data_IF_549238960921
#
_entry.id   IF_549238960921
#
_cell.length_a   1.000
_cell.length_b   1.000
_cell.length_c   1.000
_cell.angle_alpha   90.00
_cell.angle_beta   90.00
_cell.angle_gamma   90.00
#
_symmetry.space_group_name_H-M   'P 1'
#
loop_
_entity.id
_entity.type
_entity.pdbx_description
1 polymer ?
#
# COMPACT_ATOMS: atom_id res chain seq x y z
N UNK A 1 -17.06 -5.22 26.81
CA UNK A 1 -15.32 -5.46 26.55
C UNK A 1 -15.63 -6.58 25.05
N UNK A 2 -15.47 -5.59 23.88
CA UNK A 2 -15.82 -6.50 22.36
C UNK A 2 -14.14 -6.59 22.85
N UNK A 3 -13.55 -7.78 22.32
CA UNK A 3 -12.74 -8.61 22.71
C UNK A 3 -11.86 -8.08 20.68
N UNK A 4 -10.83 -7.29 20.54
CA UNK A 4 -10.27 -7.29 19.30
C UNK A 4 -9.41 -8.40 18.53
N UNK A 5 -10.63 -9.15 17.69
CA UNK A 5 -10.01 -10.11 17.30
C UNK A 5 -9.17 -9.48 15.65
N UNK A 6 -8.27 -9.05 15.91
CA UNK A 6 -7.62 -8.79 14.33
C UNK A 6 -7.02 -10.02 13.82
N UNK A 7 -8.02 -10.38 13.12
CA UNK A 7 -7.99 -11.40 11.65
C UNK A 7 -7.26 -10.89 10.59
N UNK A 8 -5.76 -10.73 10.61
CA UNK A 8 -4.78 -9.89 9.49
C UNK A 8 -4.95 -11.64 8.57
N UNK A 9 -5.59 -11.19 7.47
CA UNK A 9 -5.91 -12.69 6.72
C UNK A 9 -5.00 -12.17 5.54
N UNK A 10 -3.99 -13.02 5.53
CA UNK A 10 -2.81 -12.97 4.50
C UNK A 10 -3.24 -13.67 3.26
N UNK A 11 -3.95 -13.66 2.43
CA UNK A 11 -4.70 -14.49 1.37
C UNK A 11 -2.94 -14.65 0.32
N UNK A 12 -2.41 -15.51 0.22
CA UNK A 12 -1.73 -15.96 -0.65
C UNK A 12 -1.60 -16.12 -1.98
N UNK A 13 -2.24 -16.09 -2.81
CA UNK A 13 -2.52 -17.01 -4.50
C UNK A 13 -1.29 -17.48 -5.49
N UNK A 14 -1.16 -18.64 -5.49
CA UNK A 14 -0.60 -19.78 -6.52
C UNK A 14 1.21 -19.28 -6.77
N UNK A 15 1.65 -20.02 -6.35
CA UNK A 15 2.98 -20.35 -7.45
C UNK A 15 2.98 -20.49 -8.88
N UNK A 16 2.63 -19.62 -9.66
CA UNK A 16 2.72 -19.93 -11.10
C UNK A 16 3.40 -18.49 -11.99
N UNK A 17 3.27 -17.68 -11.19
CA UNK A 17 3.43 -16.26 -12.02
C UNK A 17 4.60 -15.68 -11.17
N UNK A 18 5.81 -15.09 -11.54
CA UNK A 18 6.90 -14.88 -10.48
C UNK A 18 6.17 -13.22 -10.08
N UNK A 19 5.41 -13.47 -9.63
CA UNK A 19 4.24 -12.13 -8.77
C UNK A 19 3.33 -12.72 -7.96
N UNK A 20 3.29 -11.95 -6.40
CA UNK A 20 2.51 -12.53 -5.76
C UNK A 20 1.73 -11.45 -5.19
N UNK A 21 0.32 -11.69 -5.06
CA UNK A 21 -0.61 -10.74 -4.42
C UNK A 21 -0.96 -11.15 -2.65
N UNK A 22 -0.96 -9.93 -2.19
CA UNK A 22 -0.63 -9.65 -0.85
C UNK A 22 -1.78 -8.83 -0.70
N UNK A 23 -2.72 -8.67 0.17
CA UNK A 23 -3.75 -8.49 1.24
C UNK A 23 -3.66 -7.96 2.55
N UNK A 24 -3.89 -6.80 2.74
CA UNK A 24 -3.72 -6.56 4.41
C UNK A 24 -5.15 -6.03 4.48
N UNK A 25 -5.93 -6.58 5.38
CA UNK A 25 -6.94 -6.43 5.98
C UNK A 25 -7.51 -6.24 7.53
N UNK A 26 -8.40 -4.94 7.57
CA UNK A 26 -8.58 -4.53 9.35
C UNK A 26 -10.26 -3.77 9.20
N UNK A 27 -10.52 -4.68 10.40
CA UNK A 27 -11.77 -4.21 10.62
C UNK A 27 -12.02 -3.90 11.79
N UNK A 28 -12.66 -2.18 11.51
CA UNK A 28 -12.56 -1.76 12.77
C UNK A 28 -13.72 -0.73 13.23
N UNK A 29 -14.10 -0.03 14.10
CA UNK A 29 -14.96 1.11 14.52
C UNK A 29 -14.11 2.59 14.44
N UNK A 30 -15.01 3.45 14.13
CA UNK A 30 -14.25 4.57 14.29
C UNK A 30 -15.62 5.44 15.22
N UNK A 31 -14.84 5.28 16.33
CA UNK A 31 -15.92 6.58 17.23
C UNK A 31 -15.45 7.91 17.10
N UNK A 32 -17.02 8.31 17.52
CA UNK A 32 -16.96 9.87 17.12
C UNK A 32 -16.33 10.57 17.63
N UNK A 33 -15.26 11.70 17.23
CA UNK A 33 -14.70 13.08 18.10
C UNK A 33 -15.62 13.78 18.87
N UNK A 34 -15.82 13.81 20.51
CA UNK A 34 -16.20 15.01 21.13
C UNK A 34 -16.18 16.21 20.65
N UNK A 35 -17.12 17.21 21.24
CA UNK A 35 -17.23 18.73 20.87
C UNK A 35 -16.07 19.25 21.50
N UNK A 36 -15.40 18.61 22.68
CA UNK A 36 -14.21 18.95 23.22
C UNK A 36 -12.80 18.67 22.09
N UNK A 37 -13.01 18.93 21.04
CA UNK A 37 -11.50 19.25 20.48
C UNK A 37 -11.25 20.34 20.35
N UNK A 38 -10.38 21.17 21.19
CA UNK A 38 -9.68 21.75 20.79
C UNK A 38 -7.43 21.19 20.87
N UNK A 39 -7.92 21.01 19.48
CA UNK A 39 -6.78 20.15 18.87
C UNK A 39 -6.46 20.21 17.69
N UNK A 40 -5.36 21.05 16.95
CA UNK A 40 -5.02 21.44 15.84
C UNK A 40 -5.44 19.77 14.38
N UNK A 41 -5.56 19.18 15.00
CA UNK A 41 -5.97 17.94 13.80
C UNK A 41 -7.39 17.82 13.51
N UNK A 42 -8.27 18.06 12.56
CA UNK A 42 -9.73 18.09 12.46
C UNK A 42 -9.93 16.29 12.92
N UNK A 43 -11.21 16.11 13.22
CA UNK A 43 -11.75 15.06 13.29
C UNK A 43 -11.25 14.02 12.41
N UNK A 44 -10.02 13.10 12.89
CA UNK A 44 -9.67 12.13 12.03
C UNK A 44 -9.14 11.16 12.92
N UNK A 45 -9.51 9.75 12.71
CA UNK A 45 -9.53 8.76 13.53
C UNK A 45 -8.26 8.27 12.48
N UNK A 46 -7.09 7.65 12.84
CA UNK A 46 -6.08 6.89 12.28
C UNK A 46 -5.81 5.15 13.15
N UNK A 47 -5.98 4.84 12.09
CA UNK A 47 -5.66 3.58 12.56
C UNK A 47 -4.36 2.64 11.87
N UNK A 48 -3.68 2.04 12.67
CA UNK A 48 -2.66 1.17 12.10
C UNK A 48 -2.30 -0.41 12.38
N UNK A 49 -1.94 -1.02 11.53
CA UNK A 49 -1.63 -2.42 11.41
C UNK A 49 -0.15 -2.47 10.70
N UNK A 50 0.46 -3.71 11.45
CA UNK A 50 1.78 -4.30 11.05
C UNK A 50 1.86 -5.83 10.81
N UNK A 51 2.39 -6.12 9.73
CA UNK A 51 2.68 -7.42 9.38
C UNK A 51 4.09 -7.17 8.75
N UNK A 52 4.71 -8.99 9.33
CA UNK A 52 6.24 -8.93 8.32
C UNK A 52 5.88 -9.56 7.32
N UNK A 53 6.25 -9.22 6.14
CA UNK A 53 6.39 -10.33 4.63
C UNK A 53 7.11 -11.45 5.19
N UNK A 54 6.95 -12.62 4.32
CA UNK A 54 8.11 -13.74 5.06
C UNK A 54 9.12 -13.64 3.46
N UNK A 55 8.27 -13.00 1.94
CA UNK A 55 8.84 -13.21 1.10
C UNK A 55 8.55 -11.46 0.64
N UNK A 56 9.66 -10.59 0.13
CA UNK A 56 9.64 -9.94 -0.28
C UNK A 56 9.66 -9.40 -1.93
N UNK A 57 10.14 -8.46 -2.23
CA UNK A 57 10.28 -8.14 -4.19
C UNK A 57 9.95 -6.86 -4.17
N UNK A 58 9.62 -6.84 -5.28
CA UNK A 58 9.28 -5.27 -6.23
C UNK A 58 8.26 -4.94 -6.32
N UNK A 59 7.18 -4.40 -5.83
CA UNK A 59 6.18 -3.29 -6.13
C UNK A 59 5.74 -2.83 -7.12
N UNK A 60 4.73 -3.74 -7.72
CA UNK A 60 4.41 -3.20 -9.27
C UNK A 60 3.16 -2.58 -8.88
N UNK A 61 1.61 -2.58 -8.41
CA UNK A 61 0.83 -2.33 -8.24
C UNK A 61 0.32 -1.92 -6.65
N UNK A 62 -0.25 -1.17 -6.23
CA UNK A 62 -0.73 -0.99 -4.94
C UNK A 62 -2.19 -0.22 -5.09
N UNK A 63 -3.07 -0.54 -4.05
CA UNK A 63 -4.46 0.15 -4.29
C UNK A 63 -4.91 -0.32 -2.78
N UNK A 64 -5.31 0.75 -1.87
CA UNK A 64 -6.02 0.73 -0.98
C UNK A 64 -8.02 0.50 -1.06
N UNK A 65 -8.22 -0.36 -0.36
CA UNK A 65 -10.40 -0.12 -0.27
C UNK A 65 -10.42 0.18 0.68
N UNK A 66 -11.85 1.40 0.75
CA UNK A 66 -12.01 2.00 2.04
C UNK A 66 -13.60 1.95 1.87
N UNK A 67 -14.47 2.24 3.32
CA UNK A 67 -15.70 2.70 2.71
C UNK A 67 -15.93 4.03 3.28
N UNK A 68 -17.22 4.73 3.32
CA UNK A 68 -17.44 6.18 3.43
C UNK A 68 -17.33 6.28 5.07
N UNK A 69 -16.46 7.18 4.34
CA UNK A 69 -15.60 8.13 5.39
C UNK A 69 -13.97 8.20 5.72
N UNK A 70 -13.52 6.87 4.92
CA UNK A 70 -12.47 7.21 4.24
C UNK A 70 -12.09 8.32 3.87
N UNK A 71 -10.50 8.48 4.67
CA UNK A 71 -9.70 9.94 4.04
C UNK A 71 -8.49 9.66 3.08
N UNK A 72 -8.11 8.56 3.53
CA UNK A 72 -7.10 7.90 2.73
C UNK A 72 -5.66 6.37 3.30
N UNK A 73 -5.31 6.21 2.63
CA UNK A 73 -4.51 5.01 3.05
C UNK A 73 -3.25 5.02 2.81
N UNK A 74 -2.38 4.60 3.88
CA UNK A 74 -0.69 4.56 3.27
C UNK A 74 -0.06 2.96 3.67
N UNK A 75 0.55 2.74 2.79
CA UNK A 75 1.43 1.65 3.11
C UNK A 75 3.20 2.54 3.09
N UNK A 76 3.54 1.16 3.93
CA UNK A 76 4.73 1.87 5.12
C UNK A 76 5.79 0.94 5.03
N UNK A 77 6.85 0.99 4.78
CA UNK A 77 8.11 -0.13 4.90
C UNK A 77 8.32 0.29 6.62
N UNK A 78 9.51 -0.76 6.74
CA UNK A 78 9.75 -1.00 7.94
C UNK A 78 10.75 0.46 8.50
N UNK A 79 11.07 1.05 7.23
CA UNK A 79 11.90 2.51 7.63
C UNK A 79 11.03 3.46 7.37
N UNK A 80 10.04 3.51 7.33
CA UNK A 80 9.01 4.64 7.51
C UNK A 80 8.92 5.18 5.86
N UNK A 81 9.64 4.55 4.87
CA UNK A 81 9.05 5.21 3.47
C UNK A 81 8.10 4.75 3.35
N UNK A 82 7.05 5.69 2.33
CA UNK A 82 6.35 5.31 1.95
C UNK A 82 6.06 4.28 0.31
N UNK A 83 5.59 2.92 0.70
CA UNK A 83 5.05 2.28 -0.75
C UNK A 83 4.20 2.82 -1.21
N UNK A 84 3.37 3.19 -0.99
CA UNK A 84 1.78 3.48 -1.67
C UNK A 84 0.77 4.31 -0.65
N UNK A 85 0.47 5.14 -1.52
CA UNK A 85 -0.54 6.05 -0.73
C UNK A 85 -1.75 6.12 -1.63
N UNK A 86 -2.75 5.86 -1.37
CA UNK A 86 -4.48 5.69 -2.27
C UNK A 86 -5.27 6.55 -1.35
N UNK A 87 -5.54 7.21 -1.80
CA UNK A 87 -6.73 8.25 -1.94
C UNK A 87 -8.17 8.10 -2.42
N UNK A 88 -8.80 8.30 -1.81
CA UNK A 88 -10.35 8.40 -2.13
C UNK A 88 -11.02 9.27 -3.19
N UNK A 89 -11.95 8.76 -4.09
CA UNK A 89 -12.43 9.65 -5.08
C UNK A 89 -13.79 9.32 -4.30
N UNK A 90 -14.75 10.79 -4.15
CA UNK A 90 -15.83 10.46 -3.53
C UNK A 90 -17.13 11.32 -4.69
N UNK A 91 -17.72 9.98 -4.79
CA UNK A 91 -19.17 10.42 -5.73
C UNK A 91 -19.78 11.81 -5.62
N UNK A 92 -20.16 12.45 -6.33
CA UNK A 92 -21.18 13.93 -6.44
C UNK A 92 -22.16 14.12 -6.85
N UNK A 93 -23.04 12.79 -7.14
CA UNK A 93 -24.51 12.39 -8.18
C UNK A 93 -25.54 11.51 -7.42
N UNK A 94 -26.39 11.11 -8.02
CA UNK A 94 -27.08 10.34 -7.32
C UNK A 94 -27.27 9.11 -8.51
N UNK A 95 -26.64 8.53 -9.49
CA UNK A 95 -26.20 7.81 -9.79
C UNK A 95 -25.02 6.12 -9.46
N UNK A 96 -25.69 5.37 -9.73
CA UNK A 96 -25.13 4.06 -9.47
C UNK A 96 -23.46 4.28 -9.46
N UNK A 97 -22.39 4.16 -8.39
CA UNK A 97 -21.51 4.91 -8.82
C UNK A 97 -21.00 5.76 -9.14
N UNK A 98 -21.45 6.73 -8.49
CA UNK A 98 -21.06 8.23 -8.53
C UNK A 98 -22.16 8.96 -7.19
N UNK A 99 -22.35 8.08 -6.24
CA UNK A 99 -23.30 8.43 -5.12
C UNK A 99 -22.18 9.49 -4.31
N UNK A 100 -23.02 10.57 -3.73
CA UNK A 100 -22.83 11.38 -3.08
C UNK A 100 -22.93 10.94 -1.95
N UNK A 101 -21.18 11.22 -1.02
CA UNK A 101 -20.76 10.91 0.27
C UNK A 101 -20.48 9.49 0.28
N UNK A 102 -20.40 8.57 -1.13
CA UNK A 102 -19.91 7.39 -0.97
C UNK A 102 -18.52 7.68 -1.85
N UNK A 103 -17.27 6.42 -1.78
CA UNK A 103 -16.15 6.30 -1.82
C UNK A 103 -16.44 5.52 -3.21
N UNK A 104 -16.44 6.28 -4.52
CA UNK A 104 -16.52 5.42 -6.05
C UNK A 104 -15.16 5.04 -6.89
N UNK A 105 -14.22 5.43 -6.23
CA UNK A 105 -13.02 4.63 -6.27
C UNK A 105 -11.68 5.31 -5.57
N UNK A 106 -10.65 4.34 -5.97
CA UNK A 106 -9.37 4.68 -4.81
C UNK A 106 -8.53 5.41 -5.87
N UNK A 107 -7.67 6.10 -5.57
CA UNK A 107 -6.21 5.83 -6.65
C UNK A 107 -5.08 4.97 -6.24
N UNK A 108 -4.69 4.23 -7.46
CA UNK A 108 -3.87 3.26 -7.41
C UNK A 108 -2.38 3.97 -7.60
N UNK A 109 -1.24 3.30 -6.99
CA UNK A 109 0.23 3.16 -7.48
C UNK A 109 1.41 2.47 -8.22
N UNK A 110 1.88 2.86 -9.06
CA UNK A 110 2.37 1.93 -10.24
C UNK A 110 3.62 2.59 -10.00
N UNK A 111 4.34 2.26 -9.23
CA UNK A 111 5.73 2.70 -8.85
C UNK A 111 6.73 1.72 -10.14
N UNK A 112 7.72 2.96 -10.45
CA UNK A 112 8.92 2.86 -11.84
C UNK A 112 9.46 1.39 -10.93
N UNK A 113 9.08 0.25 -12.05
CA UNK A 113 9.80 -1.46 -12.38
C UNK A 113 11.30 -0.46 -11.59
N UNK A 114 11.07 -1.59 -10.42
CA UNK A 114 12.64 -1.36 -9.80
C UNK A 114 12.81 -0.48 -8.69
N UNK A 115 12.06 0.55 -8.78
CA UNK A 115 12.38 1.93 -7.98
C UNK A 115 12.10 1.26 -5.96
N UNK A 116 11.42 0.38 -6.35
CA UNK A 116 10.14 0.11 -4.73
C UNK A 116 10.46 -1.45 -4.59
N UNK A 117 11.52 -1.75 -3.86
CA UNK A 117 11.41 -3.38 -3.73
C UNK A 117 11.54 -3.60 -2.04
N UNK A 118 10.63 -4.31 -2.08
CA UNK A 118 10.39 -4.99 -0.03
C UNK A 118 11.10 -6.47 0.25
N UNK A 119 11.70 -5.91 1.37
CA UNK A 119 13.09 -7.12 2.04
C UNK A 119 12.42 -8.20 2.48
N UNK A 120 12.97 -9.57 2.63
CA UNK A 120 12.28 -10.39 3.01
C UNK A 120 12.35 -10.00 4.45
N UNK A 121 10.82 -10.55 5.17
CA UNK A 121 11.12 -10.37 6.48
C UNK A 121 10.83 -9.19 7.30
N UNK A 122 10.70 -7.54 5.66
CA UNK A 122 10.46 -6.52 6.00
C UNK A 122 9.17 -6.55 6.39
N UNK A 123 8.66 -5.35 7.66
CA UNK A 123 7.50 -5.13 8.18
C UNK A 123 6.39 -3.99 6.98
N UNK A 124 5.67 -4.34 6.74
CA UNK A 124 4.99 -3.24 6.34
C UNK A 124 3.87 -2.83 7.45
N UNK A 125 3.87 -1.62 7.30
CA UNK A 125 2.47 -1.18 8.14
C UNK A 125 1.61 -0.09 7.67
N UNK A 126 0.52 -0.94 7.84
CA UNK A 126 -0.83 0.12 7.27
C UNK A 126 -1.45 1.15 7.67
N UNK A 127 -1.48 2.16 7.16
CA UNK A 127 -2.44 3.20 8.12
C UNK A 127 -3.56 3.29 7.23
N UNK A 128 -4.91 3.69 8.03
CA UNK A 128 -5.78 3.82 7.64
C UNK A 128 -6.50 5.33 8.18
N UNK A 129 -7.12 6.45 7.67
CA UNK A 129 -7.07 7.32 8.03
C UNK A 129 -8.72 7.47 7.84
N UNK A 130 -9.53 7.87 8.61
CA UNK A 130 -10.82 7.86 8.58
C UNK A 130 -11.11 9.40 9.39
N UNK A 131 -13.04 9.36 8.91
CA UNK A 131 -13.13 11.08 9.36
C UNK A 131 -13.91 10.47 10.64
N UNK A 132 -13.64 10.62 11.76
CA UNK A 132 -13.97 11.39 13.31
C UNK A 132 -15.47 11.99 13.65
N UNK A 133 -15.71 12.70 12.76
CA UNK A 133 -16.48 14.07 13.08
C UNK A 133 -18.35 12.82 13.28
N UNK A 134 -18.42 12.28 12.64
CA UNK A 134 -19.59 10.87 12.84
C UNK A 134 -19.34 9.55 13.10
N UNK A 135 -19.33 8.39 13.77
CA UNK A 135 -19.50 7.06 13.93
C UNK A 135 -19.64 6.45 12.83
N UNK A 136 -18.59 5.81 12.70
CA UNK A 136 -18.81 4.14 11.59
C UNK A 136 -18.48 3.19 11.96
N UNK A 137 -19.42 2.20 11.72
CA UNK A 137 -19.52 1.01 11.76
C UNK A 137 -19.06 0.12 10.62
N UNK A 138 -18.43 -1.59 11.08
CA UNK A 138 -17.65 -1.70 9.83
C UNK A 138 -16.34 -1.25 8.94
N UNK A 139 -15.92 -0.04 9.22
CA UNK A 139 -14.98 0.41 8.15
C UNK A 139 -14.04 -0.73 8.03
N UNK A 140 -13.72 -0.74 6.56
CA UNK A 140 -12.78 -1.11 6.52
C UNK A 140 -11.08 -0.87 6.30
N UNK A 141 -10.31 -0.89 6.92
CA UNK A 141 -8.52 -0.46 6.38
C UNK A 141 -7.93 -1.86 5.34
N UNK A 142 -8.16 -1.80 4.60
CA UNK A 142 -7.81 -2.50 3.14
C UNK A 142 -6.56 -2.29 2.52
N UNK A 143 -5.73 -2.83 2.12
CA UNK A 143 -4.96 -2.50 1.32
C UNK A 143 -4.34 -3.90 0.01
N UNK A 144 -4.50 -3.82 -1.35
CA UNK A 144 -3.91 -4.73 -2.01
C UNK A 144 -2.62 -4.05 -2.85
N UNK A 145 -1.99 -5.40 -2.53
CA UNK A 145 -0.38 -4.77 -3.37
C UNK A 145 0.32 -6.29 -4.27
N UNK A 146 0.81 -5.64 -5.56
CA UNK A 146 1.15 -6.79 -6.54
C UNK A 146 2.41 -6.46 -6.34
N UNK A 147 3.34 -7.77 -5.57
CA UNK A 147 4.72 -7.65 -5.47
C UNK A 147 5.39 -8.90 -6.69
N UNK A 148 6.13 -8.49 -7.64
CA UNK A 148 6.94 -9.48 -8.28
C UNK A 148 8.51 -10.11 -7.59
N UNK A 149 9.02 -10.73 -7.71
CA UNK A 149 9.73 -11.20 -6.97
C UNK A 149 10.95 -11.23 -7.74
N UNK A 150 11.00 -11.32 -9.32
CA UNK A 150 11.79 -10.79 -10.51
C UNK A 150 11.45 -10.34 -11.34
N UNK A 151 12.15 -8.89 -11.71
CA UNK A 151 11.73 -7.83 -13.18
C UNK A 151 12.10 -8.26 -14.12
N UNK A 152 11.70 -8.37 -15.61
CA UNK A 152 12.55 -8.76 -16.61
C UNK A 152 14.12 -8.06 -16.91
N UNK A 153 14.34 -8.71 -17.20
CA UNK A 153 16.08 -7.85 -17.31
C UNK A 153 16.51 -6.71 -17.76
N UNK A 154 15.46 -6.21 -18.91
CA UNK A 154 15.00 -5.09 -19.10
C UNK A 154 15.17 -3.67 -18.72
N UNK A 155 14.20 -4.29 -17.61
CA UNK A 155 14.44 -3.10 -16.45
C UNK A 155 15.45 -2.30 -15.76
N UNK A 156 16.56 -3.26 -15.47
CA UNK A 156 17.71 -3.28 -14.79
C UNK A 156 18.73 -2.48 -14.95
N UNK A 157 18.98 -2.06 -16.92
CA UNK A 157 20.03 -1.74 -17.16
C UNK A 157 19.35 -0.27 -17.37
N UNK A 158 18.39 0.19 -17.36
CA UNK A 158 17.91 1.60 -17.11
C UNK A 158 18.14 2.82 -15.69
N UNK A 159 18.97 1.43 -14.91
CA UNK A 159 19.64 1.99 -13.46
C UNK A 159 21.02 1.87 -13.46
N UNK A 160 21.42 1.29 -14.00
CA UNK A 160 22.86 1.43 -13.69
C UNK A 160 23.84 2.06 -14.82
N UNK A 161 23.06 2.59 -15.85
CA UNK A 161 23.67 3.40 -16.75
C UNK A 161 24.65 5.07 -16.50
N UNK A 162 24.73 4.81 -14.82
CA UNK A 162 25.20 6.08 -14.82
C UNK A 162 26.56 5.82 -13.83
N UNK A 163 27.00 5.17 -14.17
CA UNK A 163 28.94 4.60 -13.71
C UNK A 163 29.42 3.79 -14.14
N UNK A 164 30.66 3.78 -14.47
CA UNK A 164 31.53 2.43 -14.89
C UNK A 164 31.61 2.60 -16.71
N UNK A 165 32.54 3.34 -17.01
CA UNK A 165 33.50 2.86 -18.40
C UNK A 165 34.48 2.78 -17.53
N UNK A 166 35.19 1.54 -17.46
CA UNK A 166 36.70 0.79 -17.37
C UNK A 166 36.57 -0.19 -18.09
N UNK A 167 37.46 -0.15 -18.82
CA UNK A 167 37.58 -0.93 -19.68
C UNK A 167 39.05 -1.25 -19.92
N UNK A 168 39.07 -2.68 -19.57
CA UNK A 168 40.87 -2.78 -18.91
C UNK A 168 40.82 -4.50 -20.77
N UNK A 169 41.39 -3.52 -21.33
CA UNK A 169 42.17 -4.59 -22.64
C UNK A 169 43.22 -5.05 -22.35
N UNK A 170 43.42 -6.25 -22.01
CA UNK A 170 44.62 -7.05 -22.04
C UNK A 170 44.42 -8.68 -22.76
N UNK A 171 45.00 -8.53 -23.93
CA UNK A 171 45.85 -9.65 -24.71
C UNK A 171 45.16 -11.20 -25.39
N UNK A 172 45.75 -11.34 -26.11
CA UNK A 172 45.85 -12.63 -26.95
C UNK A 172 45.46 -13.61 -28.44
N UNK A 173 45.68 -13.05 -29.59
CA UNK A 173 45.53 -14.09 -30.25
C UNK A 173 46.61 -14.14 -31.42
N UNK A 174 47.49 -14.70 -31.05
CA UNK A 174 48.73 -15.67 -32.10
C UNK A 174 48.23 -15.42 -33.48
N UNK A 175 48.85 -14.80 -34.65
CA UNK A 175 49.61 -15.35 -35.68
C UNK A 175 50.28 -14.93 -36.48
#
# INVERSE_FOLDING_TARGET
MYNKRNNLDIETHTRQTNSISLVFQVEYRVDSCGMDHKEGNGCVDVMKTSLPLQTGGYVIYGVAHQHSGGIGSTLYGQDGRVICSSIPKYGNGNEAGNESGYIVGMSTCYPKPGSMKIMDGETLTLESNYNSTKEHTGVMGLFYILVAEQLPYQHLRHSTRSSFFMDSNNMLLDS
#
